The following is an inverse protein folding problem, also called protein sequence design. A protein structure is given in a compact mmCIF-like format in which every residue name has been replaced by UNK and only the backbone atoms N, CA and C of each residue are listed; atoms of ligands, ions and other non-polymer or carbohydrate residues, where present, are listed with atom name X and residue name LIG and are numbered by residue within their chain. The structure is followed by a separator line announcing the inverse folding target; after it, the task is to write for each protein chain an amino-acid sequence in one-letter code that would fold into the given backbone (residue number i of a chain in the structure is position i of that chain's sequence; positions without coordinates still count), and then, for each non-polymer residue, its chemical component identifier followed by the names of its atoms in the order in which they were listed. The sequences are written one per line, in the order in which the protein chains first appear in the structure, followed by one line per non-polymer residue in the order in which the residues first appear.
data_IF_803017148044
#
_entry.id   IF_803017148044
#
_cell.length_a   1.000
_cell.length_b   1.000
_cell.length_c   1.000
_cell.angle_alpha   90.00
_cell.angle_beta   90.00
_cell.angle_gamma   90.00
#
_symmetry.space_group_name_H-M   'P 1'
#
loop_
_entity.id
_entity.type
_entity.pdbx_description
1 polymer ?
#
# COMPACT_ATOMS: atom_id res chain seq x y z
N UNK A 1 2.52 -8.38 -20.51
CA UNK A 1 3.23 -7.37 -19.29
C UNK A 1 3.43 -6.36 -19.24
N UNK A 2 2.79 -5.18 -18.93
CA UNK A 2 2.70 -3.67 -18.67
C UNK A 2 4.08 -3.44 -17.63
N UNK A 3 5.67 -2.99 -18.04
CA UNK A 3 6.40 -2.33 -17.04
C UNK A 3 5.52 -1.85 -15.94
N UNK A 4 5.85 -1.71 -14.86
CA UNK A 4 5.50 -1.16 -13.41
C UNK A 4 5.84 0.34 -14.06
N UNK A 5 5.34 1.45 -14.08
CA UNK A 5 5.85 2.36 -13.61
C UNK A 5 6.59 2.51 -12.65
N UNK A 6 7.71 3.21 -12.20
CA UNK A 6 8.34 3.76 -11.19
C UNK A 6 7.59 5.13 -10.78
N UNK A 7 7.69 5.83 -9.75
CA UNK A 7 7.31 6.39 -8.57
C UNK A 7 7.43 8.07 -9.40
N UNK A 8 8.62 7.55 -9.57
CA UNK A 8 9.11 8.83 -10.43
C UNK A 8 8.82 9.06 -11.71
N UNK A 9 8.46 8.08 -12.65
CA UNK A 9 7.91 8.32 -13.77
C UNK A 9 6.39 9.12 -13.89
N UNK A 10 5.57 8.34 -12.71
CA UNK A 10 4.76 9.18 -12.75
C UNK A 10 4.38 10.10 -12.25
N UNK A 11 5.47 10.74 -11.38
CA UNK A 11 5.27 11.88 -10.38
C UNK A 11 5.69 13.05 -11.71
N UNK A 12 6.95 12.83 -12.75
CA UNK A 12 7.12 13.31 -13.83
C UNK A 12 5.87 13.81 -15.14
N UNK A 13 5.02 12.38 -15.05
CA UNK A 13 3.67 12.36 -15.61
C UNK A 13 2.77 13.68 -15.49
N UNK A 14 2.54 13.75 -13.86
CA UNK A 14 1.71 14.23 -13.35
C UNK A 14 2.15 15.54 -13.12
N UNK A 15 3.51 16.36 -13.16
CA UNK A 15 4.49 17.33 -13.48
C UNK A 15 3.91 17.93 -14.79
N UNK A 16 4.13 17.06 -16.10
CA UNK A 16 4.16 17.69 -17.53
C UNK A 16 2.37 17.95 -17.37
N UNK A 17 1.49 16.85 -17.60
CA UNK A 17 0.43 17.15 -17.51
C UNK A 17 -0.32 18.29 -16.67
N UNK A 18 -0.20 18.57 -15.83
CA UNK A 18 0.04 20.15 -15.24
C UNK A 18 0.28 21.12 -15.80
N UNK A 19 1.21 21.42 -16.45
CA UNK A 19 2.54 22.44 -16.52
C UNK A 19 1.82 22.51 -18.16
N UNK A 20 1.23 21.27 -18.95
CA UNK A 20 1.02 21.64 -19.96
C UNK A 20 -0.23 22.29 -20.43
N UNK A 21 -1.19 21.48 -18.89
CA UNK A 21 -2.76 22.26 -19.07
C UNK A 21 -2.78 23.83 -18.48
N UNK A 22 -1.34 24.60 -17.37
CA UNK A 22 -1.42 25.33 -17.23
C UNK A 22 -0.49 26.75 -17.98
N UNK A 23 -1.08 27.65 -17.41
CA UNK A 23 -0.72 29.15 -18.44
C UNK A 23 -1.51 29.75 -19.23
N UNK A 24 -0.89 30.58 -19.81
CA UNK A 24 -1.82 31.62 -20.67
C UNK A 24 -2.19 31.24 -22.04
N UNK A 25 -1.55 30.36 -22.56
CA UNK A 25 -1.69 29.18 -23.78
C UNK A 25 -1.54 27.91 -23.45
N UNK A 26 -2.18 27.02 -22.59
CA UNK A 26 -2.35 25.68 -22.53
C UNK A 26 -2.20 24.91 -23.47
N UNK A 27 -1.60 24.12 -24.05
CA UNK A 27 -1.80 22.96 -24.74
C UNK A 27 -2.71 21.60 -24.69
N UNK A 28 -3.12 21.41 -23.85
CA UNK A 28 -4.30 20.33 -23.16
C UNK A 28 -5.47 21.29 -22.91
N UNK A 29 -5.95 20.96 -22.41
CA UNK A 29 -7.05 21.10 -21.45
C UNK A 29 -7.10 20.33 -19.73
N UNK A 30 -7.99 20.90 -18.52
CA UNK A 30 -7.53 20.48 -17.38
C UNK A 30 -8.10 18.91 -17.92
N UNK A 31 -9.47 18.57 -18.30
CA UNK A 31 -9.76 17.35 -18.35
C UNK A 31 -8.80 16.53 -18.89
N UNK A 32 -8.43 16.97 -19.95
CA UNK A 32 -7.32 16.09 -21.01
C UNK A 32 -6.04 16.31 -19.57
N UNK A 33 -5.99 16.50 -18.94
CA UNK A 33 -4.42 16.41 -18.22
C UNK A 33 -5.02 15.26 -17.23
N UNK A 34 -6.26 15.16 -16.37
CA UNK A 34 -6.84 14.13 -15.45
C UNK A 34 -6.92 13.51 -16.31
N UNK A 35 -7.22 13.22 -17.32
CA UNK A 35 -7.14 11.88 -18.22
C UNK A 35 -5.75 10.78 -18.92
N UNK A 36 -4.87 11.81 -18.44
CA UNK A 36 -3.53 11.15 -18.79
C UNK A 36 -3.09 10.25 -17.88
N UNK A 37 -3.65 10.67 -16.18
CA UNK A 37 -3.17 10.19 -14.94
C UNK A 37 -4.41 9.17 -14.59
N UNK A 38 -3.97 7.95 -14.67
CA UNK A 38 -4.97 6.88 -14.23
C UNK A 38 -5.25 6.76 -12.30
N UNK A 39 -6.18 6.46 -11.86
CA UNK A 39 -6.49 6.38 -10.63
C UNK A 39 -5.27 5.75 -9.74
N UNK A 40 -5.49 4.30 -10.01
CA UNK A 40 -4.25 3.71 -9.67
C UNK A 40 -2.79 4.38 -9.50
N UNK A 41 -2.25 4.63 -10.74
CA UNK A 41 -1.09 5.83 -10.76
C UNK A 41 -0.75 6.84 -8.95
N UNK A 42 -2.04 7.19 -8.59
CA UNK A 42 -2.33 8.58 -7.36
C UNK A 42 -1.73 7.69 -6.31
N UNK A 43 -2.05 6.39 -6.12
CA UNK A 43 -1.86 5.80 -4.97
C UNK A 43 -0.20 5.80 -4.54
N UNK A 44 0.56 5.58 -5.83
CA UNK A 44 1.97 4.86 -5.42
C UNK A 44 2.74 6.63 -5.97
N UNK A 45 2.34 7.46 -5.46
CA UNK A 45 2.84 8.84 -5.34
C UNK A 45 2.37 9.45 -3.82
N UNK A 46 0.97 9.01 -3.61
CA UNK A 46 0.77 9.41 -1.94
C UNK A 46 1.05 8.71 -1.03
N UNK A 47 1.71 7.05 -1.26
CA UNK A 47 2.52 6.25 -0.15
C UNK A 47 3.72 5.99 -0.34
N UNK A 48 4.02 5.89 0.62
CA UNK A 48 5.74 5.16 0.41
C UNK A 48 5.22 3.87 -0.46
N UNK A 49 6.82 3.81 -0.83
CA UNK A 49 6.64 2.44 -1.89
C UNK A 49 8.05 1.78 -2.02
N UNK A 50 8.31 0.69 -2.67
CA UNK A 50 9.62 0.01 -2.82
C UNK A 50 10.46 0.84 -4.26
N UNK A 51 11.82 1.33 -4.32
CA UNK A 51 12.31 2.08 -5.36
C UNK A 51 12.68 1.10 -6.57
N UNK A 52 12.83 -0.30 -5.68
CA UNK A 52 13.63 -0.95 -6.88
C UNK A 52 12.58 -2.09 -7.26
N UNK A 53 12.49 -2.34 -8.65
CA UNK A 53 11.68 -2.80 -9.17
C UNK A 53 11.88 -4.66 -9.36
N UNK A 54 12.94 -4.62 -9.13
CA UNK A 54 14.44 -6.20 -9.77
C UNK A 54 14.21 -7.06 -7.65
N UNK A 55 13.12 -7.49 -7.43
CA UNK A 55 13.11 -7.47 -5.61
C UNK A 55 12.67 -9.40 -6.24
N UNK A 56 12.67 -9.80 -5.37
CA UNK A 56 12.24 -11.43 -5.00
C UNK A 56 11.12 -12.00 -4.34
N UNK A 57 10.15 -11.28 -5.75
CA UNK A 57 8.39 -11.58 -5.13
C UNK A 57 8.32 -12.98 -4.81
N UNK A 58 8.05 -13.29 -3.55
CA UNK A 58 7.96 -14.62 -2.82
C UNK A 58 6.32 -14.93 -3.49
N UNK A 59 5.34 -14.49 -3.63
CA UNK A 59 4.13 -14.38 -3.56
C UNK A 59 3.24 -13.12 -3.95
N UNK A 60 1.73 -13.09 -4.07
CA UNK A 60 1.05 -12.29 -4.11
C UNK A 60 -0.07 -12.10 -3.84
N UNK A 61 -1.32 -11.40 -3.10
CA UNK A 61 -2.35 -11.32 -2.97
C UNK A 61 -2.75 -9.83 -3.15
N UNK A 62 -4.02 -9.33 -2.43
CA UNK A 62 -4.73 -8.35 -2.79
C UNK A 62 -4.07 -7.00 -1.74
N UNK A 63 -3.78 -6.08 -2.77
CA UNK A 63 -3.39 -4.87 -1.91
C UNK A 63 -4.70 -4.42 -1.23
N UNK A 64 -4.42 -4.44 -0.32
CA UNK A 64 -5.79 -4.27 0.87
C UNK A 64 -5.74 -2.53 1.38
N UNK A 65 -4.36 -2.42 1.80
CA UNK A 65 -4.10 -0.89 2.26
C UNK A 65 -2.71 -0.53 1.80
N UNK A 66 -3.01 0.42 1.02
CA UNK A 66 -1.70 1.21 -0.25
C UNK A 66 -0.35 1.65 1.42
N UNK A 67 0.75 1.69 0.57
CA UNK A 67 2.17 1.53 0.85
C UNK A 67 3.12 0.30 1.16
N UNK A 68 4.02 0.48 1.63
CA UNK A 68 5.31 0.07 1.75
C UNK A 68 5.28 -0.68 3.42
N UNK A 69 5.59 -1.76 3.75
CA UNK A 69 6.21 -1.67 5.05
C UNK A 69 7.47 -3.47 4.95
N UNK A 70 8.08 -3.17 6.01
CA UNK A 70 9.51 -3.77 6.57
C UNK A 70 9.13 -4.42 7.40
N UNK A 71 9.76 -5.70 7.88
CA UNK A 71 9.48 -5.97 9.12
C UNK A 71 9.87 -7.51 9.69
N UNK A 72 10.17 -8.18 10.50
CA UNK A 72 10.13 -9.26 11.01
C UNK A 72 8.80 -9.86 11.36
N UNK A 73 8.61 -11.57 10.21
CA UNK A 73 7.34 -11.84 10.48
C UNK A 73 7.41 -12.05 12.19
N UNK A 74 5.52 -11.62 12.15
CA UNK A 74 5.57 -12.27 14.05
C UNK A 74 4.27 -12.75 13.50
N UNK A 75 4.16 -14.13 14.38
CA UNK A 75 2.61 -14.57 13.73
C UNK A 75 1.35 -14.66 14.47
N UNK A 76 1.64 -13.69 16.28
CA UNK A 76 0.40 -13.53 16.88
C UNK A 76 0.66 -12.18 17.14
N UNK A 77 -0.60 -11.60 17.65
CA UNK A 77 -0.54 -10.12 18.31
C UNK A 77 0.22 -9.79 19.60
N UNK A 78 0.13 -10.83 20.44
CA UNK A 78 1.33 -10.50 21.43
C UNK A 78 2.44 -10.62 21.21
N UNK A 79 3.13 -11.33 20.02
CA UNK A 79 4.73 -11.11 20.01
C UNK A 79 4.72 -9.60 19.21
N UNK A 80 3.83 -9.24 18.42
CA UNK A 80 3.93 -8.10 17.93
C UNK A 80 3.88 -6.81 18.99
N UNK A 81 3.24 -7.09 20.15
CA UNK A 81 3.45 -6.05 21.25
C UNK A 81 4.52 -5.84 21.58
N UNK A 82 5.14 -6.93 21.64
CA UNK A 82 6.46 -7.75 22.50
C UNK A 82 7.94 -6.63 21.57
N UNK A 83 7.66 -6.95 20.06
CA UNK A 83 8.87 -6.15 19.27
C UNK A 83 9.19 -5.27 19.71
N UNK A 84 10.41 -4.96 19.65
CA UNK A 84 11.07 -3.15 19.91
C UNK A 84 11.49 -2.90 18.21
N UNK A 85 10.76 -3.40 17.42
CA UNK A 85 11.46 -3.53 16.21
C UNK A 85 10.40 -3.45 15.14
N UNK A 86 10.36 -3.19 13.73
CA UNK A 86 9.04 -3.58 13.02
C UNK A 86 9.22 -4.38 12.94
N UNK A 87 7.69 -4.69 12.77
CA UNK A 87 7.19 -6.06 12.23
C UNK A 87 6.29 -6.19 11.54
N UNK A 88 5.71 -7.33 10.64
CA UNK A 88 4.79 -7.45 9.75
C UNK A 88 4.15 -8.85 10.46
N UNK A 89 2.76 -8.52 11.13
CA UNK A 89 1.98 -9.51 11.63
C UNK A 89 1.52 -10.79 10.32
N UNK A 90 1.74 -11.54 10.36
CA UNK A 90 0.96 -12.57 9.45
C UNK A 90 0.01 -13.52 10.40
N UNK A 91 -1.18 -13.63 9.76
CA UNK A 91 -2.39 -14.30 10.16
C UNK A 91 -2.75 -15.25 9.14
N UNK A 92 -3.96 -15.65 9.59
CA UNK A 92 -5.02 -16.44 8.63
C UNK A 92 -5.86 -15.31 8.26
N UNK A 93 -6.28 -15.06 9.10
CA UNK A 93 -7.40 -13.81 9.59
C UNK A 93 -7.29 -12.96 10.52
N UNK A 94 -7.73 -12.06 10.52
CA UNK A 94 -7.54 -10.81 11.78
C UNK A 94 -9.10 -10.83 12.46
N UNK A 95 -8.94 -10.65 13.34
CA UNK A 95 -10.29 -10.70 14.51
C UNK A 95 -10.48 -9.54 15.45
N UNK A 96 -11.01 -8.70 16.10
CA UNK A 96 -10.90 -7.93 16.96
C UNK A 96 -9.86 -8.71 18.02
N UNK A 97 -9.84 -9.49 18.11
CA UNK A 97 -8.48 -9.83 19.44
C UNK A 97 -7.37 -9.65 18.78
N UNK A 98 -7.15 -9.49 17.62
CA UNK A 98 -5.78 -9.14 17.17
C UNK A 98 -5.21 -7.65 16.84
N UNK A 99 -6.09 -6.96 17.69
CA UNK A 99 -6.41 -5.63 16.80
C UNK A 99 -5.06 -4.72 17.26
N UNK A 100 -4.93 -4.85 18.97
CA UNK A 100 -4.03 -4.59 19.52
C UNK A 100 -1.84 -4.28 19.05
N UNK A 101 -2.23 -5.97 18.54
CA UNK A 101 -1.08 -6.40 17.41
C UNK A 101 -0.85 -5.61 16.01
N UNK A 102 -2.15 -5.78 15.65
CA UNK A 102 -2.15 -4.61 14.33
C UNK A 102 -1.61 -3.42 14.34
N UNK A 103 -2.42 -2.79 15.32
CA UNK A 103 -1.83 -1.47 16.06
C UNK A 103 -0.43 -1.06 16.08
N UNK A 104 0.23 -1.89 16.34
CA UNK A 104 1.96 -1.43 16.39
C UNK A 104 2.65 -2.10 15.28
N UNK A 105 2.10 -3.03 14.81
CA UNK A 105 2.67 -3.77 13.49
C UNK A 105 2.74 -2.65 12.64
N UNK A 106 4.42 -2.71 11.68
CA UNK A 106 4.50 -1.90 10.43
C UNK A 106 3.42 -2.46 9.34
N UNK A 107 3.33 -3.21 9.40
CA UNK A 107 2.74 -3.86 8.13
C UNK A 107 1.70 -5.06 8.31
N UNK A 108 0.53 -5.48 7.64
CA UNK A 108 -0.38 -6.66 7.83
C UNK A 108 -0.25 -7.72 6.81
N UNK A 109 0.06 -8.99 6.95
CA UNK A 109 -0.44 -10.22 5.91
C UNK A 109 -1.42 -10.95 6.30
N UNK A 110 -2.43 -11.05 5.62
CA UNK A 110 -3.40 -12.42 6.16
C UNK A 110 -3.37 -13.41 4.45
N UNK A 111 -3.21 -14.25 4.83
CA UNK A 111 -3.71 -16.02 4.21
C UNK A 111 -4.93 -15.70 3.45
N UNK A 112 -6.38 -15.51 4.15
CA UNK A 112 -7.25 -15.33 3.42
C UNK A 112 -7.69 -13.79 3.62
N UNK A 113 -9.32 -13.37 3.54
CA UNK A 113 -9.74 -12.62 3.39
C UNK A 113 -9.29 -11.32 2.09
N UNK A 114 -10.65 -10.75 1.87
CA UNK A 114 -10.56 -9.94 0.48
C UNK A 114 -10.26 -8.20 0.94
N UNK A 115 -10.82 -7.50 0.02
CA UNK A 115 -10.76 -5.81 0.20
C UNK A 115 -11.68 -5.34 1.69
N UNK A 116 -12.75 -6.14 1.78
CA UNK A 116 -13.57 -6.02 2.72
C UNK A 116 -13.17 -6.72 3.92
N UNK A 117 -12.76 -7.36 4.20
CA UNK A 117 -12.29 -8.52 5.86
C UNK A 117 -11.89 -7.46 6.90
N UNK A 118 -11.78 -7.45 8.16
CA UNK A 118 -11.42 -7.04 9.00
C UNK A 118 -10.11 -6.34 8.93
N UNK A 119 -8.93 -7.09 8.46
CA UNK A 119 -7.95 -6.56 7.90
C UNK A 119 -7.91 -5.66 7.50
N UNK A 120 -8.48 -5.60 6.01
CA UNK A 120 -8.64 -4.34 5.81
C UNK A 120 -8.72 -3.17 5.61
N UNK A 121 -10.37 -3.43 6.32
CA UNK A 121 -10.84 -2.31 6.93
C UNK A 121 -9.91 -1.56 7.82
N UNK A 122 -9.38 -1.78 9.28
CA UNK A 122 -8.50 -1.74 10.19
C UNK A 122 -7.51 -0.83 9.52
N UNK A 123 -6.80 -1.42 8.59
CA UNK A 123 -5.56 -1.20 8.16
C UNK A 123 -5.72 -0.35 7.59
N UNK A 124 -6.68 -0.10 6.58
CA UNK A 124 -7.13 1.59 6.13
C UNK A 124 -7.27 2.80 6.80
N UNK A 125 -7.72 2.19 7.85
CA UNK A 125 -8.42 3.20 9.10
C UNK A 125 -7.32 4.00 9.67
N UNK A 126 -6.28 3.02 9.72
CA UNK A 126 -5.06 3.61 10.09
C UNK A 126 -4.07 3.75 9.03
N UNK A 127 -4.16 3.36 8.65
CA UNK A 127 -2.88 3.98 7.67
C UNK A 127 -2.28 3.13 7.04
N UNK A 128 -2.09 1.98 7.34
CA UNK A 128 -1.39 0.68 7.58
C UNK A 128 -1.19 0.31 6.49
N UNK A 129 0.21 -0.52 5.77
CA UNK A 129 0.24 -1.05 4.45
C UNK A 129 -0.56 -2.36 4.91
N UNK A 130 -1.19 -2.94 3.90
CA UNK A 130 -1.81 -4.65 3.82
C UNK A 130 -2.22 -5.19 3.10
N UNK A 131 -2.00 -6.64 2.84
CA UNK A 131 -1.74 -7.38 1.87
C UNK A 131 -2.64 -8.64 2.11
N UNK A 132 -3.64 -9.17 2.00
CA UNK A 132 -5.11 -9.88 2.36
C UNK A 132 -4.98 -10.81 0.95
N UNK A 133 -5.23 -12.15 1.74
CA UNK A 133 -5.69 -13.29 0.57
C UNK A 133 -4.71 -13.60 0.07
N UNK A 134 -3.39 -13.94 0.74
CA UNK A 134 -2.08 -14.37 0.12
C UNK A 134 -2.46 -15.88 0.40
N UNK A 135 -2.95 -16.61 -0.50
CA UNK A 135 -3.48 -17.50 -0.57
C UNK A 135 -2.52 -19.43 -0.56
N UNK A 136 -1.45 -18.43 -0.85
CA UNK A 136 0.18 -19.02 -1.20
C UNK A 136 0.72 -19.23 -0.48
N UNK A 137 0.18 -18.59 0.86
CA UNK A 137 0.87 -18.56 2.52
C UNK A 137 0.48 -19.46 3.14
N UNK A 138 1.24 -20.13 4.10
CA UNK A 138 0.42 -21.21 4.74
C UNK A 138 1.29 -20.96 6.14
N UNK A 139 0.97 -21.05 7.60
CA UNK A 139 0.95 -20.36 8.69
C UNK A 139 1.32 -21.96 9.38
N UNK A 140 2.34 -22.17 10.08
CA UNK A 140 3.10 -23.14 11.08
C UNK A 140 2.80 -22.58 12.62
N UNK A 141 3.81 -23.24 13.25
CA UNK A 141 3.75 -23.13 14.83
C UNK A 141 4.94 -21.62 14.90
N UNK A 142 5.78 -21.87 13.44
CA UNK A 142 7.29 -21.31 14.26
C UNK A 142 7.66 -20.68 12.58
N UNK A 143 7.02 -21.25 11.76
CA UNK A 143 7.24 -20.74 10.36
C UNK A 143 5.82 -20.09 9.76
N UNK A 144 6.32 -19.57 8.41
CA UNK A 144 5.55 -19.45 7.20
C UNK A 144 5.99 -20.57 5.83
N UNK A 145 5.21 -20.90 5.51
CA UNK A 145 5.39 -21.91 3.93
C UNK A 145 4.50 -20.82 3.04
N UNK A 146 5.64 -20.34 2.10
CA UNK A 146 5.39 -20.05 0.80
C UNK A 146 5.58 -20.64 -0.38
N UNK A 147 4.49 -20.96 -0.94
CA UNK A 147 4.71 -21.65 -2.31
C UNK A 147 5.74 -23.00 -1.73
N UNK A 148 5.63 -23.69 -0.84
CA UNK A 148 6.31 -24.75 -0.03
C UNK A 148 7.66 -24.47 0.73
N UNK A 149 7.99 -23.06 -0.08
CA UNK A 149 9.17 -22.65 0.88
C UNK A 149 9.12 -22.23 2.20
N UNK A 150 10.05 -22.70 3.32
CA UNK A 150 10.18 -22.51 4.33
C UNK A 150 10.90 -21.33 4.79
N UNK A 151 10.17 -20.38 5.57
CA UNK A 151 10.36 -18.95 6.06
C UNK A 151 10.50 -19.01 7.53
N UNK A 152 11.40 -19.06 8.39
CA UNK A 152 11.25 -18.75 9.73
C UNK A 152 10.42 -17.61 10.63
N UNK A 153 10.14 -17.62 11.61
CA UNK A 153 9.47 -16.50 12.21
C UNK A 153 10.81 -15.71 12.40
N UNK A 154 10.64 -14.33 12.69
CA UNK A 154 11.63 -13.61 12.89
C UNK A 154 12.54 -12.97 11.94
N UNK A 155 12.48 -14.07 10.71
CA UNK A 155 13.15 -13.40 9.44
C UNK A 155 12.59 -12.39 9.00
N UNK A 156 13.15 -11.54 8.33
CA UNK A 156 12.45 -10.15 7.33
C UNK A 156 11.74 -10.17 6.31
N UNK A 157 10.57 -9.59 6.05
CA UNK A 157 9.59 -9.53 4.72
C UNK A 157 9.81 -8.27 4.57
N UNK A 158 8.95 -7.63 3.21
CA UNK A 158 8.68 -6.46 2.77
C UNK A 158 7.63 -6.93 2.04
N UNK A 159 6.40 -6.10 2.56
CA UNK A 159 5.05 -6.07 1.99
C UNK A 159 4.96 -4.72 0.77
N UNK A 160 3.95 -4.97 -0.33
CA UNK A 160 3.68 -3.62 -0.62
C UNK A 160 1.93 -3.86 -0.90
N UNK A 161 1.09 -3.07 0.00
CA UNK A 161 0.25 -2.89 0.28
C UNK A 161 -1.17 -2.31 -0.98
N UNK A 162 0.27 -1.96 -1.86
CA UNK A 162 -0.52 -1.17 -3.06
C UNK A 162 -0.59 -1.89 -4.38
N UNK A 163 0.24 -3.10 -4.55
CA UNK A 163 1.02 -3.78 -5.69
C UNK A 163 0.10 -5.28 -4.93
N UNK A 164 0.14 -5.50 -3.70
CA UNK A 164 -0.11 -6.84 -3.00
C UNK A 164 1.05 -7.88 -3.02
N UNK A 165 2.24 -7.46 -3.24
CA UNK A 165 3.38 -8.56 -3.14
C UNK A 165 3.74 -8.26 -1.76
N UNK A 166 4.49 -9.93 -1.75
CA UNK A 166 5.21 -10.08 -0.42
C UNK A 166 6.32 -10.60 -0.92
N UNK A 167 7.91 -10.03 -0.56
CA UNK A 167 9.00 -9.88 -0.85
C UNK A 167 9.53 -10.74 -0.04
N UNK A 168 11.08 -10.65 -0.34
CA UNK A 168 12.08 -11.28 0.28
C UNK A 168 12.89 -10.37 0.88
N UNK A 169 13.15 -10.73 2.35
CA UNK A 169 14.25 -9.57 3.03
C UNK A 169 13.81 -7.96 3.04
N UNK A 170 14.78 -7.48 3.11
CA UNK A 170 14.39 -5.80 3.77
C UNK A 170 14.44 -5.15 2.30
N UNK A 171 13.50 -4.61 1.47
CA UNK A 171 13.88 -3.50 1.04
C UNK A 171 14.17 -2.01 1.33
N UNK A 172 14.51 -1.40 0.64
CA UNK A 172 14.42 0.27 0.91
C UNK A 172 12.95 0.94 0.68
N UNK A 173 12.46 1.37 1.66
CA UNK A 173 10.95 2.24 0.96
C UNK A 173 11.38 3.35 0.31
N UNK A 174 10.66 4.34 -0.31
CA UNK A 174 11.33 5.25 -1.07
C UNK A 174 10.03 6.61 -0.65
N UNK A 175 10.16 7.49 0.21
CA UNK A 175 9.21 8.55 0.30
C UNK A 175 9.10 9.48 -1.04
N UNK A 176 7.71 9.43 -2.13
CA UNK A 176 7.95 10.78 -2.77
C UNK A 176 7.78 12.09 -2.25
N UNK A 177 9.02 13.33 -3.03
CA UNK A 177 8.28 13.87 -2.08
C UNK A 177 7.30 14.69 -2.08
N UNK A 178 6.41 15.73 -1.47
CA UNK A 178 5.75 15.95 -2.11
C UNK A 178 5.44 17.14 -3.62
N UNK A 179 4.49 16.75 -4.44
CA UNK A 179 4.58 17.32 -5.44
C UNK A 179 3.46 18.14 -5.84
N UNK A 180 3.70 19.64 -5.98
CA UNK A 180 2.82 20.82 -5.88
C UNK A 180 1.99 20.21 -6.79
N UNK A 181 2.08 19.79 -7.71
CA UNK A 181 1.00 19.60 -9.33
C UNK A 181 0.17 18.76 -8.62
N UNK A 182 0.35 17.54 -8.06
CA UNK A 182 -0.28 16.91 -7.45
C UNK A 182 -1.85 17.32 -6.65
N UNK A 183 -1.35 18.51 -5.93
CA UNK A 183 -2.89 19.07 -5.63
C UNK A 183 -3.45 20.27 -6.39
N UNK A 184 -2.57 20.82 -7.36
CA UNK A 184 -3.22 21.38 -8.48
C UNK A 184 -4.14 20.10 -9.54
N UNK A 185 -3.92 19.20 -9.79
CA UNK A 185 -4.48 18.22 -10.36
C UNK A 185 -5.52 17.68 -9.40
N UNK A 186 -5.83 17.64 -8.02
CA UNK A 186 -6.92 17.44 -7.43
C UNK A 186 -7.94 18.17 -7.26
N UNK A 187 -7.33 19.69 -7.34
CA UNK A 187 -8.70 20.82 -7.35
C UNK A 187 -9.17 20.83 -8.71
N UNK A 188 -8.50 20.60 -9.88
CA UNK A 188 -9.04 20.58 -10.89
C UNK A 188 -10.36 18.86 -11.03
N UNK A 189 -9.34 18.55 -10.61
CA UNK A 189 -10.78 16.65 -10.26
C UNK A 189 -11.64 17.35 -9.58
N UNK A 190 -11.66 18.01 -8.39
CA UNK A 190 -12.72 18.65 -7.73
C UNK A 190 -13.95 19.61 -8.70
N UNK A 191 -13.30 20.53 -9.45
CA UNK A 191 -13.77 21.63 -10.50
C UNK A 191 -14.77 20.93 -11.36
N UNK A 192 -14.12 18.94 -12.13
CA UNK A 192 -14.55 18.63 -13.23
C UNK A 192 -16.02 17.91 -12.85
N UNK A 193 -15.16 17.18 -11.53
CA UNK A 193 -16.11 16.00 -10.91
C UNK A 193 -18.07 16.18 -10.76
N UNK A 194 -18.59 15.42 -11.32
CA UNK A 194 -20.02 15.01 -11.50
C UNK A 194 -20.44 14.27 -9.91
N UNK A 195 -20.01 13.39 -9.39
CA UNK A 195 -19.92 12.83 -8.31
C UNK A 195 -19.54 13.09 -7.10
N UNK A 196 -20.35 12.77 -5.98
CA UNK A 196 -20.25 13.21 -5.01
C UNK A 196 -19.94 11.67 -3.96
N UNK A 197 -18.84 11.88 -3.34
CA UNK A 197 -18.21 10.66 -2.79
C UNK A 197 -18.37 11.06 -0.94
N UNK A 198 -18.96 10.61 -0.40
CA UNK A 198 -19.46 10.65 1.30
C UNK A 198 -18.53 9.61 1.84
N UNK A 199 -17.75 9.88 2.73
CA UNK A 199 -17.27 8.81 3.90
C UNK A 199 -17.65 8.65 5.35
N UNK A 200 -17.92 7.56 6.02
CA UNK A 200 -18.71 7.87 6.91
C UNK A 200 -16.60 8.13 7.73
N UNK A 201 -16.63 9.10 9.04
CA UNK A 201 -15.62 9.84 9.84
C UNK A 201 -15.97 9.86 11.41
N UNK A 202 -15.55 8.74 12.14
CA UNK A 202 -15.87 8.79 13.37
C UNK A 202 -15.25 10.31 14.46
N UNK A 203 -14.44 10.88 13.54
CA UNK A 203 -14.17 12.36 14.31
C UNK A 203 -14.00 13.31 13.44
N UNK A 204 -13.62 14.23 13.77
CA UNK A 204 -13.89 15.55 12.61
C UNK A 204 -12.51 16.13 12.37
N UNK A 205 -11.49 14.97 12.12
CA UNK A 205 -10.32 15.12 11.57
C UNK A 205 -9.91 14.11 10.62
N UNK A 206 -11.00 12.66 10.62
CA UNK A 206 -11.31 11.74 9.75
C UNK A 206 -11.72 12.29 8.36
#
# INVERSE_FOLDING_TARGET
MTSAETQTEIAAAIIDAVQRASGPKPSISKEEALLQIAPHQLQSVLHEGFGDTNHDVLTSGLGASPGAAVGRIVLTADEAMMATDDVILVRDETSPADVHGMQVAAGILTTKGGLASHAAVVARGWGKPAVCGAENVQIETDHILINGERIEAGETLSIDGGSGEVIRGSLQTTKVDPIPELATLLTWADEVRNLTIRANADTASE
#
